data_IF_441558539519
#
_entry.id   IF_441558539519
#
_cell.length_a   1.000
_cell.length_b   1.000
_cell.length_c   1.000
_cell.angle_alpha   90.00
_cell.angle_beta   90.00
_cell.angle_gamma   90.00
#
_symmetry.space_group_name_H-M   'P 1'
#
loop_
_entity.id
_entity.type
_entity.pdbx_description
1 polymer ?
#
# COMPACT_ATOMS: atom_id res chain seq x y z
N UNK A 1 5.89 -6.94 5.50
CA UNK A 1 5.64 -6.18 5.83
C UNK A 1 6.35 -4.49 5.30
N UNK A 2 5.56 -4.08 5.47
CA UNK A 2 5.98 -2.65 5.06
C UNK A 2 6.49 -1.77 6.17
N UNK A 3 7.66 -0.55 6.30
CA UNK A 3 8.25 -0.05 7.88
C UNK A 3 8.34 1.17 7.28
N UNK A 4 8.05 2.11 8.21
CA UNK A 4 8.67 3.27 8.20
C UNK A 4 8.20 4.31 9.60
N UNK A 5 8.65 5.26 9.60
CA UNK A 5 8.28 6.06 10.74
C UNK A 5 6.81 6.58 10.51
N UNK A 6 6.18 7.43 11.85
CA UNK A 6 5.27 8.14 11.46
C UNK A 6 5.10 8.95 10.43
N UNK A 7 4.36 9.01 10.10
CA UNK A 7 4.29 10.40 8.34
C UNK A 7 4.87 9.82 7.40
N UNK A 8 5.58 8.71 7.86
CA UNK A 8 6.45 8.14 6.79
C UNK A 8 6.18 7.68 5.57
N UNK A 9 4.88 7.59 4.72
CA UNK A 9 4.59 6.64 3.66
C UNK A 9 3.55 5.71 4.24
N UNK A 10 3.68 4.63 5.37
CA UNK A 10 3.06 3.47 5.59
C UNK A 10 1.87 3.19 4.73
N UNK A 11 0.70 3.75 5.82
CA UNK A 11 -1.05 3.74 5.00
C UNK A 11 -0.91 4.14 3.42
N UNK A 12 0.19 5.28 3.06
CA UNK A 12 0.12 5.55 1.67
C UNK A 12 0.23 4.33 0.84
N UNK A 13 1.54 3.47 1.12
CA UNK A 13 2.14 2.65 0.54
C UNK A 13 1.04 1.32 0.39
N UNK A 14 0.84 1.46 1.79
CA UNK A 14 -0.78 0.18 1.60
C UNK A 14 -1.84 0.86 0.94
N UNK A 15 -1.86 1.52 0.75
CA UNK A 15 -3.52 2.02 -0.53
C UNK A 15 -2.86 1.95 -1.66
N UNK A 16 -1.55 2.26 -2.00
CA UNK A 16 -1.23 1.61 -3.64
C UNK A 16 -0.64 0.66 -3.79
N UNK A 17 -0.68 -0.05 -2.56
CA UNK A 17 -0.56 -1.71 -3.06
C UNK A 17 -2.18 -2.56 -3.00
N UNK A 18 -2.86 -1.67 -2.56
CA UNK A 18 -4.31 -2.07 -2.35
C UNK A 18 -4.97 -1.57 -4.28
N UNK A 19 -4.07 -0.29 -4.02
CA UNK A 19 -5.01 0.08 -5.72
C UNK A 19 -4.48 -0.71 -6.93
N UNK A 20 -3.13 -1.16 -6.74
CA UNK A 20 -2.63 -2.02 -7.52
C UNK A 20 -3.18 -3.18 -7.67
N UNK A 21 -3.06 -3.72 -6.55
CA UNK A 21 -3.39 -4.99 -6.56
C UNK A 21 -5.60 -5.43 -7.63
N UNK A 22 -5.98 -4.56 -6.92
CA UNK A 22 -7.13 -4.17 -7.44
C UNK A 22 -7.44 -3.74 -9.45
N UNK A 23 -6.24 -3.31 -9.93
CA UNK A 23 -6.00 -3.32 -11.15
C UNK A 23 -5.31 -4.73 -11.70
N UNK A 24 -4.82 -5.22 -10.77
CA UNK A 24 -4.45 -6.67 -11.47
C UNK A 24 -5.23 -7.92 -11.35
N UNK A 25 -6.99 -7.29 -11.31
CA UNK A 25 -8.15 -8.26 -10.95
C UNK A 25 -7.63 -9.03 -9.89
N UNK A 26 -7.02 -8.72 -8.77
CA UNK A 26 -7.24 -9.10 -7.43
C UNK A 26 -8.07 -8.39 -6.62
N UNK A 27 -9.06 -9.98 -5.36
CA UNK A 27 -9.17 -9.22 -4.70
C UNK A 27 -8.92 -8.93 -3.39
N UNK A 28 -9.00 -7.44 -3.09
CA UNK A 28 -8.45 -7.16 -1.51
C UNK A 28 -9.45 -6.69 -0.58
N UNK A 29 -8.84 -7.31 0.52
CA UNK A 29 -9.42 -7.05 1.82
C UNK A 29 -8.29 -5.78 2.44
N UNK A 30 -9.12 -5.02 3.33
CA UNK A 30 -8.07 -3.63 4.61
C UNK A 30 -8.71 -3.98 5.25
N UNK A 31 -7.73 -4.64 6.32
CA UNK A 31 -8.68 -4.52 7.88
C UNK A 31 -8.16 -3.51 8.44
N UNK A 32 -8.94 -2.26 8.49
CA UNK A 32 -8.61 -1.13 9.57
C UNK A 32 -8.13 -1.11 10.74
N UNK A 33 -7.19 -0.83 11.64
CA UNK A 33 -7.26 -0.88 12.75
C UNK A 33 -7.21 0.72 13.98
N UNK A 34 -6.93 1.49 12.27
CA UNK A 34 -6.03 3.01 12.95
C UNK A 34 -7.51 4.14 12.56
N UNK A 35 -7.71 3.83 11.39
CA UNK A 35 -8.25 5.04 10.36
C UNK A 35 -9.70 4.71 9.85
N UNK A 36 -10.89 5.71 9.77
CA UNK A 36 -12.07 5.19 9.38
C UNK A 36 -12.02 4.79 8.12
N UNK A 37 -12.52 4.16 7.90
CA UNK A 37 -12.91 3.55 6.15
C UNK A 37 -13.05 4.86 5.01
N UNK A 38 -13.92 5.95 5.72
CA UNK A 38 -14.01 6.70 5.04
C UNK A 38 -12.76 7.42 4.50
N UNK A 39 -11.27 7.36 5.40
CA UNK A 39 -10.28 7.90 5.13
C UNK A 39 -9.29 6.94 4.51
N UNK A 40 -9.33 6.08 4.09
CA UNK A 40 -9.00 5.11 3.04
C UNK A 40 -9.45 5.06 1.65
N UNK A 41 -10.76 4.77 2.00
CA UNK A 41 -11.70 4.73 0.68
C UNK A 41 -11.25 6.46 -0.08
N UNK A 42 -10.98 7.62 0.53
CA UNK A 42 -10.47 9.23 -0.38
C UNK A 42 -9.22 9.25 -0.82
N UNK A 43 -8.22 8.25 0.08
CA UNK A 43 -7.01 7.99 -0.38
C UNK A 43 -7.35 7.15 -1.47
N UNK A 44 -7.79 6.27 -2.06
CA UNK A 44 -7.66 5.48 -2.95
C UNK A 44 -8.62 5.78 -3.95
N UNK A 45 -10.02 6.80 -3.90
CA UNK A 45 -10.85 7.45 -4.59
C UNK A 45 -9.76 8.50 -5.38
N UNK A 46 -8.77 9.37 -4.38
CA UNK A 46 -7.57 10.21 -5.25
C UNK A 46 -6.40 9.65 -5.58
N UNK A 47 -5.87 8.40 -5.48
CA UNK A 47 -5.41 7.76 -6.84
C UNK A 47 -5.39 7.87 -7.75
N UNK A 48 -6.84 7.02 -8.08
CA UNK A 48 -8.08 7.20 -8.94
C UNK A 48 -8.41 7.82 -9.98
N UNK A 49 -8.80 9.13 -9.01
CA UNK A 49 -10.01 10.41 -9.72
C UNK A 49 -8.68 11.40 -9.92
N UNK A 50 -7.30 11.29 -9.70
CA UNK A 50 -6.08 12.44 -9.44
C UNK A 50 -6.37 13.76 -8.76
N UNK A 51 -7.60 13.89 -7.77
CA UNK A 51 -7.92 14.92 -7.15
C UNK A 51 -7.59 14.78 -5.81
N UNK A 52 -6.74 15.77 -4.94
CA UNK A 52 -6.46 15.64 -3.68
C UNK A 52 -7.71 15.85 -2.26
N UNK A 53 -7.74 14.73 -1.55
CA UNK A 53 -8.86 14.92 -0.76
C UNK A 53 -9.80 16.28 -0.60
N UNK A 54 -8.62 17.55 -0.06
CA UNK A 54 -9.64 19.34 0.03
C UNK A 54 -10.22 19.19 -0.97
N UNK A 55 -10.04 18.86 -2.25
CA UNK A 55 -10.64 19.14 -3.36
C UNK A 55 -12.59 18.10 -3.68
N UNK A 56 -12.15 17.02 -2.84
CA UNK A 56 -13.44 16.36 -2.69
C UNK A 56 -14.64 16.78 -2.38
N UNK A 57 -15.10 18.15 -1.60
CA UNK A 57 -16.68 19.19 -1.43
C UNK A 57 -16.84 19.77 -3.09
N UNK A 58 -15.64 19.93 -3.45
CA UNK A 58 -15.94 20.90 -5.16
C UNK A 58 -16.40 20.11 -6.38
N UNK A 59 -16.00 18.72 -6.44
CA UNK A 59 -15.89 17.71 -7.26
C UNK A 59 -16.06 16.37 -7.16
N UNK A 60 -17.36 16.33 -6.07
CA UNK A 60 -17.62 15.19 -5.72
C UNK A 60 -18.18 14.55 -6.64
N UNK A 61 -19.34 14.96 -8.08
CA UNK A 61 -19.22 14.16 -8.79
C UNK A 61 -18.54 14.05 -9.73
N UNK A 62 -17.73 14.94 -10.30
CA UNK A 62 -16.69 14.20 -11.18
C UNK A 62 -15.98 12.57 -10.42
N UNK A 63 -15.47 12.83 -8.84
CA UNK A 63 -14.59 11.93 -8.89
C UNK A 63 -15.77 11.02 -8.11
N UNK A 64 -17.06 10.85 -8.13
CA UNK A 64 -17.89 9.49 -8.14
C UNK A 64 -17.86 9.15 -9.47
N UNK A 65 -17.90 9.57 -10.91
CA UNK A 65 -18.06 9.36 -12.08
C UNK A 65 -16.62 8.58 -12.37
N UNK A 66 -15.58 9.10 -12.06
CA UNK A 66 -14.01 8.58 -12.40
C UNK A 66 -14.00 7.48 -11.34
N UNK A 67 -14.80 7.22 -10.50
CA UNK A 67 -14.25 5.73 -9.31
C UNK A 67 -15.51 4.79 -10.07
N UNK A 68 -16.42 5.51 -10.49
CA UNK A 68 -17.72 4.08 -11.29
C UNK A 68 -16.83 3.70 -12.49
N UNK A 69 -16.36 4.50 -13.40
CA UNK A 69 -15.61 4.10 -14.45
C UNK A 69 -14.52 3.50 -14.35
N UNK A 70 -13.56 3.34 -13.62
CA UNK A 70 -12.99 2.46 -13.34
C UNK A 70 -13.11 0.85 -12.74
N UNK A 71 -14.22 1.11 -11.65
CA UNK A 71 -14.56 -0.41 -11.47
C UNK A 71 -15.18 -0.95 -12.55
N UNK A 72 -15.80 -0.23 -13.68
CA UNK A 72 -16.71 -1.01 -14.91
C UNK A 72 -14.79 -1.17 -15.87
N UNK A 73 -13.94 -1.06 -15.80
CA UNK A 73 -12.51 -1.22 -15.89
C UNK A 73 -11.78 -2.30 -15.39
N UNK A 74 -12.03 -2.48 -14.31
CA UNK A 74 -11.31 -3.58 -13.41
C UNK A 74 -12.00 -4.74 -13.07
N UNK A 75 -11.80 -6.07 -12.92
CA UNK A 75 -12.23 -7.04 -12.70
C UNK A 75 -11.43 -6.85 -11.19
N UNK A 76 -11.15 -6.64 -10.31
CA UNK A 76 -10.62 -6.69 -9.05
C UNK A 76 -11.37 -5.50 -8.32
N UNK A 77 -11.34 -6.01 -6.98
CA UNK A 77 -12.15 -5.46 -5.77
C UNK A 77 -11.72 -5.32 -4.75
N UNK A 78 -12.26 -4.29 -4.37
CA UNK A 78 -11.37 -3.32 -2.77
C UNK A 78 -12.83 -3.35 -2.14
N UNK A 79 -12.78 -3.91 -0.64
CA UNK A 79 -13.52 -4.30 0.48
C UNK A 79 -12.74 -3.74 2.26
N UNK A 80 -13.33 -2.68 2.24
CA UNK A 80 -12.55 -2.23 4.18
C UNK A 80 -13.37 -2.46 4.66
N UNK A 81 -12.91 -2.86 5.92
CA UNK A 81 -13.43 -2.89 7.31
C UNK A 81 -12.97 -2.60 8.53
N UNK A 82 -12.99 -1.84 9.15
CA UNK A 82 -12.49 -1.30 10.10
C UNK A 82 -13.03 -2.00 11.60
N UNK A 83 -11.77 -2.36 12.59
CA UNK A 83 -11.04 -2.99 13.53
C UNK A 83 -11.25 -2.45 14.86
N UNK A 84 -11.74 -2.52 16.09
CA UNK A 84 -10.89 -1.79 16.78
C UNK A 84 -9.48 -1.38 17.41
N UNK A 85 -8.83 -0.55 17.87
CA UNK A 85 -7.46 -0.59 18.50
C UNK A 85 -7.05 -1.55 19.56
N UNK A 86 -6.59 -2.12 19.52
CA UNK A 86 -6.33 -3.56 20.66
C UNK A 86 -6.84 -4.60 20.70
N UNK A 87 -7.81 -5.13 19.35
CA UNK A 87 -8.13 -6.04 18.81
C UNK A 87 -6.78 -7.18 18.82
N UNK A 88 -6.90 -8.18 18.07
CA UNK A 88 -6.23 -9.39 18.27
C UNK A 88 -6.37 -10.30 16.70
N UNK A 89 -5.28 -10.99 16.52
CA UNK A 89 -5.89 -11.85 14.87
C UNK A 89 -7.00 -12.39 14.75
N UNK A 90 -8.01 -12.40 16.12
CA UNK A 90 -9.31 -13.58 16.00
C UNK A 90 -10.22 -12.28 15.47
N UNK A 91 -10.01 -11.13 15.80
CA UNK A 91 -10.74 -9.99 15.28
C UNK A 91 -10.80 -10.05 13.38
N UNK A 92 -9.54 -10.42 12.87
CA UNK A 92 -8.95 -10.59 11.30
C UNK A 92 -9.36 -11.24 10.79
N UNK A 93 -9.81 -12.35 11.48
CA UNK A 93 -9.98 -13.94 10.50
C UNK A 93 -11.74 -13.87 10.73
N UNK A 94 -12.12 -12.96 11.93
CA UNK A 94 -13.61 -13.16 11.61
C UNK A 94 -14.15 -11.49 10.53
N UNK A 95 -13.31 -10.84 9.90
CA UNK A 95 -13.48 -10.17 8.92
C UNK A 95 -13.69 -10.98 7.31
N UNK A 96 -12.23 -11.57 7.44
CA UNK A 96 -12.33 -12.41 6.68
C UNK A 96 -13.51 -13.27 6.54
N UNK A 97 -14.20 -13.94 7.57
CA UNK A 97 -15.07 -15.29 7.20
C UNK A 97 -16.37 -13.96 6.58
N UNK A 98 -16.87 -12.74 7.82
CA UNK A 98 -17.61 -11.86 6.93
C UNK A 98 -17.40 -11.45 5.13
N UNK A 99 -16.37 -11.35 4.88
CA UNK A 99 -15.66 -11.21 3.80
C UNK A 99 -16.24 -12.29 2.44
N UNK A 100 -16.02 -13.86 3.00
CA UNK A 100 -16.21 -14.90 2.69
C UNK A 100 -17.86 -15.02 2.61
N UNK A 101 -18.71 -14.93 3.37
CA UNK A 101 -19.92 -15.03 3.29
C UNK A 101 -20.47 -13.96 2.36
N UNK A 102 -19.89 -12.66 2.70
CA UNK A 102 -20.95 -11.46 1.61
C UNK A 102 -20.38 -11.87 0.53
N UNK A 103 -19.03 -12.42 -0.52
CA UNK A 103 -18.72 -12.55 -1.60
C UNK A 103 -18.68 -13.51 -2.45
N UNK A 104 -19.07 -14.99 -1.44
CA UNK A 104 -18.65 -16.24 -2.07
C UNK A 104 -17.54 -16.48 -2.03
N UNK A 105 -16.11 -15.83 -0.98
CA UNK A 105 -14.86 -16.36 -1.81
C UNK A 105 -13.68 -15.33 -1.04
N UNK A 106 -12.81 -15.98 -0.27
CA UNK A 106 -12.12 -15.52 -0.05
C UNK A 106 -11.28 -14.27 -0.75
N UNK A 107 -10.64 -13.13 0.24
CA UNK A 107 -10.25 -12.39 -0.27
C UNK A 107 -8.34 -12.72 -1.03
N UNK A 108 -8.03 -12.28 -2.09
CA UNK A 108 -6.25 -13.23 -2.11
C UNK A 108 -5.57 -11.93 -1.59
N UNK A 109 -5.71 -10.81 -1.33
CA UNK A 109 -5.01 -9.75 -0.97
C UNK A 109 -5.35 -9.18 0.55
N UNK A 110 -4.97 -9.38 1.48
CA UNK A 110 -5.23 -9.20 2.79
C UNK A 110 -4.28 -7.48 3.29
N UNK A 111 -4.81 -6.81 3.58
CA UNK A 111 -4.07 -5.35 4.17
C UNK A 111 -4.15 -5.24 5.67
N UNK A 112 -3.70 -5.31 6.59
CA UNK A 112 -3.44 -4.79 8.09
C UNK A 112 -3.05 -2.99 8.37
N UNK A 113 -3.66 -2.66 8.75
CA UNK A 113 -3.56 -0.92 9.00
C UNK A 113 -3.52 -1.02 9.91
N UNK A 114 -2.46 -0.80 11.29
CA UNK A 114 -1.53 -2.08 11.36
C UNK A 114 -1.06 -2.97 12.36
N UNK A 115 0.10 -3.25 12.03
CA UNK A 115 -0.11 -4.71 13.36
C UNK A 115 0.42 -4.39 14.71
N UNK A 116 1.22 -2.89 15.02
CA UNK A 116 1.51 -2.22 16.26
C UNK A 116 0.33 -2.00 16.85
N UNK A 117 -1.11 -2.09 16.04
CA UNK A 117 -2.23 -1.59 17.09
C UNK A 117 -2.73 -2.91 17.63
N UNK A 118 -2.42 -4.16 16.97
CA UNK A 118 -3.17 -5.38 17.23
C UNK A 118 -2.48 -5.94 19.00
N UNK A 119 -2.80 -6.90 19.70
CA UNK A 119 -2.38 -7.25 20.77
C UNK A 119 -2.05 -8.99 20.27
N UNK A 120 -1.67 -9.86 21.37
CA UNK A 120 -1.66 -10.69 20.94
C UNK A 120 -3.00 -11.77 21.26
N UNK A 121 -2.82 -12.61 20.86
CA UNK A 121 -4.37 -14.00 21.13
C UNK A 121 -3.96 -14.41 22.87
N UNK A 122 -2.55 -14.37 23.01
CA UNK A 122 -2.28 -14.90 24.38
C UNK A 122 -1.82 -13.39 24.99
N UNK A 123 -3.06 -13.28 25.98
CA UNK A 123 -2.95 -11.66 26.49
C UNK A 123 -1.65 -11.92 27.87
N UNK A 124 -1.55 -13.12 28.14
CA UNK A 124 -0.03 -12.93 29.27
C UNK A 124 1.14 -12.83 28.79
N UNK A 125 1.12 -12.86 27.18
CA UNK A 125 3.12 -12.08 26.87
C UNK A 125 2.49 -10.39 27.14
N UNK A 126 3.19 -9.95 28.44
CA UNK A 126 3.55 -9.05 28.30
C UNK A 126 5.05 -8.28 27.93
N UNK A 127 5.69 -8.85 27.23
CA UNK A 127 7.26 -8.02 26.94
C UNK A 127 6.99 -7.90 25.58
N UNK A 128 6.83 -6.48 25.69
CA UNK A 128 6.65 -5.95 24.15
C UNK A 128 7.31 -6.48 22.60
N UNK A 129 8.52 -6.81 22.92
CA UNK A 129 8.99 -7.08 21.94
C UNK A 129 8.50 -8.78 21.48
N UNK A 130 8.17 -9.54 22.18
CA UNK A 130 7.49 -10.96 21.95
C UNK A 130 5.95 -10.80 21.64
N UNK A 131 5.69 -9.83 22.07
CA UNK A 131 4.31 -8.84 21.43
C UNK A 131 4.36 -8.56 19.93
N UNK A 132 5.26 -7.98 19.65
CA UNK A 132 5.22 -8.26 18.40
C UNK A 132 5.70 -9.43 17.62
N UNK A 133 6.44 -10.00 17.75
CA UNK A 133 7.02 -11.23 17.41
C UNK A 133 5.34 -12.60 17.14
N UNK A 134 4.89 -12.27 18.08
CA UNK A 134 3.83 -12.88 18.31
C UNK A 134 2.89 -12.61 17.20
N UNK A 135 2.48 -11.43 17.67
CA UNK A 135 1.62 -11.01 16.22
C UNK A 135 1.90 -10.95 14.67
N UNK A 136 2.96 -11.21 14.61
CA UNK A 136 3.76 -11.89 13.37
C UNK A 136 3.62 -13.07 12.87
N UNK A 137 3.80 -14.00 13.33
CA UNK A 137 3.40 -14.96 13.79
C UNK A 137 1.96 -15.37 13.19
N UNK A 138 1.65 -14.68 14.12
CA UNK A 138 -0.28 -15.13 13.81
C UNK A 138 -0.88 -14.45 12.58
N UNK A 139 -0.21 -13.01 12.51
CA UNK A 139 -0.56 -12.46 10.63
C UNK A 139 -0.18 -13.31 10.02
N UNK A 140 1.50 -14.10 9.75
CA UNK A 140 1.10 -15.13 8.98
C UNK A 140 0.45 -16.42 8.62
N UNK A 141 0.27 -17.10 9.94
CA UNK A 141 -0.68 -18.19 9.67
C UNK A 141 -2.09 -17.86 9.30
N UNK A 142 -2.52 -16.79 9.47
CA UNK A 142 -3.52 -16.16 8.55
C UNK A 142 -3.67 -16.23 7.05
N UNK A 143 -2.15 -15.76 6.79
CA UNK A 143 -1.75 -15.49 5.50
C UNK A 143 -2.12 -16.59 4.53
N UNK A 144 -1.41 -17.79 5.19
CA UNK A 144 -1.15 -19.32 4.89
C UNK A 144 -2.21 -20.08 4.67
N UNK A 145 -3.54 -19.96 6.20
CA UNK A 145 -4.36 -20.77 6.04
C UNK A 145 -5.54 -20.29 4.99
N UNK A 146 -5.68 -18.96 4.21
CA UNK A 146 -6.48 -18.11 3.53
C UNK A 146 -5.60 -18.56 1.89
N UNK A 147 -4.72 -18.98 1.97
CA UNK A 147 -3.73 -18.85 1.11
C UNK A 147 -3.64 -17.52 0.09
N UNK A 148 -3.79 -16.20 0.92
CA UNK A 148 -3.48 -14.89 0.49
C UNK A 148 -2.30 -14.14 1.01
N UNK A 149 -2.07 -13.17 -0.38
CA UNK A 149 -0.71 -12.52 0.11
C UNK A 149 -1.05 -11.62 1.21
N UNK A 150 -0.02 -11.40 2.25
CA UNK A 150 -0.66 -10.57 3.53
C UNK A 150 0.12 -9.12 3.59
N UNK A 151 -0.26 -8.08 3.57
CA UNK A 151 0.45 -6.57 4.04
C UNK A 151 0.53 -6.42 5.24
N UNK A 152 1.73 -5.58 6.00
CA UNK A 152 1.05 -5.16 7.04
C UNK A 152 2.09 -3.83 7.59
N UNK A 153 1.93 -3.17 7.79
CA UNK A 153 2.72 -1.80 8.42
C UNK A 153 3.21 -2.16 10.00
N UNK A 154 4.21 -1.47 9.89
CA UNK A 154 5.09 -1.72 11.17
C UNK A 154 6.14 -0.31 11.23
N UNK A 155 6.44 -0.11 12.57
CA UNK A 155 6.99 1.14 12.90
C UNK A 155 8.52 1.44 12.77
N UNK A 156 9.49 2.07 12.36
CA UNK A 156 10.69 1.73 12.95
C UNK A 156 11.20 2.86 13.94
N UNK A 157 12.26 2.70 14.32
CA UNK A 157 12.95 3.59 15.30
C UNK A 157 12.96 5.14 15.25
N UNK A 158 12.22 5.78 16.20
CA UNK A 158 12.56 8.07 16.25
C UNK A 158 13.82 7.93 15.20
N UNK A 159 14.84 7.50 15.53
CA UNK A 159 16.28 7.99 15.26
C UNK A 159 16.22 7.55 13.44
N UNK A 160 15.37 6.99 12.89
CA UNK A 160 15.89 6.19 11.00
C UNK A 160 15.37 7.49 11.02
N UNK A 161 14.77 8.18 11.15
CA UNK A 161 14.34 9.55 10.11
C UNK A 161 15.82 10.33 9.99
N UNK A 162 16.79 10.38 10.67
CA UNK A 162 17.85 10.76 10.67
C UNK A 162 19.17 10.03 9.19
N UNK A 163 18.82 8.63 9.43
CA UNK A 163 19.68 7.10 9.16
C UNK A 163 20.16 7.83 7.39
N UNK A 164 21.08 7.89 6.91
CA UNK A 164 21.05 7.79 5.42
C UNK A 164 20.63 6.68 5.16
N UNK A 165 19.87 6.75 3.50
CA UNK A 165 19.16 5.68 2.87
C UNK A 165 19.84 4.16 3.05
N UNK A 166 21.41 4.48 2.70
CA UNK A 166 22.05 3.39 2.59
C UNK A 166 22.51 2.40 3.90
N UNK A 167 22.14 3.21 5.50
CA UNK A 167 22.16 2.70 6.27
C UNK A 167 21.33 2.01 6.44
N UNK A 168 19.80 2.28 6.32
CA UNK A 168 18.99 1.72 6.79
C UNK A 168 18.61 0.04 6.75
N UNK A 169 18.34 -0.28 7.90
CA UNK A 169 18.62 -2.17 8.01
C UNK A 169 17.66 -2.78 8.70
N UNK A 170 18.13 -4.21 9.36
CA UNK A 170 17.01 -4.49 10.49
C UNK A 170 16.91 -3.96 11.87
N UNK A 171 18.37 -2.99 12.23
CA UNK A 171 18.64 -2.70 13.44
C UNK A 171 17.78 -1.43 13.52
N UNK A 172 16.93 -1.27 12.48
CA UNK A 172 16.29 0.33 12.91
C UNK A 172 14.57 0.06 12.98
N UNK A 173 14.55 -1.37 13.06
CA UNK A 173 13.00 -1.77 13.52
C UNK A 173 12.47 -1.33 14.85
N UNK A 174 11.44 -1.17 15.20
CA UNK A 174 11.12 -0.19 16.48
C UNK A 174 10.41 -1.52 17.02
N UNK A 175 10.64 -1.87 18.28
CA UNK A 175 9.66 -3.15 19.12
C UNK A 175 10.57 -4.11 18.61
N UNK A 176 11.50 -4.25 18.55
CA UNK A 176 12.69 -5.69 18.25
C UNK A 176 12.45 -6.31 16.71
N UNK A 177 13.94 -6.52 16.65
CA UNK A 177 14.08 -7.74 15.33
C UNK A 177 13.19 -8.83 15.24
N UNK A 178 12.89 -9.27 16.08
CA UNK A 178 12.12 -10.64 16.46
C UNK A 178 11.32 -10.51 14.98
N UNK A 179 10.20 -9.65 15.41
CA UNK A 179 8.77 -9.17 14.22
C UNK A 179 9.07 -9.75 13.11
N UNK A 180 10.42 -9.79 12.55
CA UNK A 180 10.82 -9.90 11.10
C UNK A 180 11.08 -11.09 10.85
N UNK A 181 11.44 -12.23 12.29
CA UNK A 181 11.83 -13.59 11.48
C UNK A 181 10.42 -14.59 11.19
N UNK A 182 9.14 -13.91 11.58
CA UNK A 182 7.93 -14.78 11.34
C UNK A 182 7.98 -14.36 9.40
N UNK A 183 8.06 -13.01 8.82
CA UNK A 183 7.69 -12.19 7.72
C UNK A 183 8.66 -12.76 6.97
N UNK A 184 8.19 -12.98 5.78
CA UNK A 184 8.84 -13.82 4.11
C UNK A 184 9.71 -12.73 3.90
N UNK A 185 8.90 -11.33 3.53
CA UNK A 185 9.54 -9.68 3.19
C UNK A 185 10.03 -9.14 3.93
N UNK A 186 10.47 -7.94 4.13
CA UNK A 186 9.96 -6.42 4.71
C UNK A 186 10.90 -5.62 4.10
N UNK A 187 10.17 -4.49 3.92
CA UNK A 187 10.82 -3.22 2.63
C UNK A 187 10.81 -2.18 3.59
N UNK A 188 11.82 -1.11 3.79
CA UNK A 188 11.60 0.44 4.47
C UNK A 188 11.26 1.18 3.66
N UNK A 189 10.53 2.18 3.87
CA UNK A 189 10.15 3.74 3.17
C UNK A 189 11.25 4.18 3.38
N UNK A 190 11.48 4.77 2.34
CA UNK A 190 12.43 6.29 2.13
C UNK A 190 11.72 7.44 1.92
N UNK A 191 11.26 8.03 2.64
CA UNK A 191 10.72 9.23 2.71
C UNK A 191 10.80 10.64 3.17
N UNK A 192 11.72 11.18 3.06
CA UNK A 192 12.22 12.05 3.66
C UNK A 192 11.79 13.80 2.94
N UNK A 193 11.29 14.24 3.61
CA UNK A 193 11.03 15.88 3.30
C UNK A 193 11.27 16.30 1.93
N UNK A 194 13.00 16.55 1.23
CA UNK A 194 13.39 16.37 0.46
C UNK A 194 12.51 15.70 -0.79
N UNK A 195 12.73 14.53 -0.51
CA UNK A 195 12.17 13.71 -1.73
C UNK A 195 10.67 14.06 -1.84
N UNK A 196 10.08 14.23 -0.69
CA UNK A 196 8.71 14.50 -0.95
C UNK A 196 8.25 15.52 -2.35
N UNK A 197 9.50 16.93 -1.89
CA UNK A 197 9.20 18.42 -2.44
C UNK A 197 9.75 17.84 -4.20
N UNK A 198 10.89 16.40 -4.24
CA UNK A 198 11.24 16.32 -5.61
C UNK A 198 10.42 15.50 -6.33
N UNK A 199 9.22 15.28 -5.43
CA UNK A 199 8.28 13.89 -6.16
C UNK A 199 9.05 12.24 -6.17
N UNK A 200 9.68 12.27 -4.94
CA UNK A 200 10.88 10.70 -4.80
C UNK A 200 10.07 10.29 -3.79
N UNK A 201 10.18 8.82 -4.01
CA UNK A 201 9.64 7.86 -2.88
C UNK A 201 10.97 7.19 -2.93
N UNK A 202 11.35 6.39 -1.45
CA UNK A 202 11.84 5.05 -2.14
C UNK A 202 12.10 3.78 -1.48
N UNK A 203 12.41 2.64 -1.97
CA UNK A 203 11.93 1.47 -1.05
C UNK A 203 13.13 0.97 -1.00
N UNK A 204 12.90 0.12 0.10
CA UNK A 204 14.72 -0.54 0.64
C UNK A 204 14.59 -2.06 1.38
N UNK A 205 14.09 -3.63 0.42
CA UNK A 205 14.43 -4.49 1.46
C UNK A 205 15.34 -5.14 2.14
N UNK A 206 14.74 -4.71 3.32
CA UNK A 206 15.41 -5.27 4.63
C UNK A 206 15.48 -6.45 4.91
N UNK A 207 14.66 -7.35 4.68
CA UNK A 207 14.29 -9.02 4.77
C UNK A 207 13.65 -9.59 3.42
N UNK A 208 14.39 -10.45 2.67
CA UNK A 208 13.55 -10.93 1.62
C UNK A 208 13.94 -12.34 2.52
N UNK A 209 12.83 -13.58 2.52
CA UNK A 209 13.26 -15.35 2.90
C UNK A 209 14.13 -15.59 1.09
N UNK A 210 13.61 -15.70 0.10
CA UNK A 210 13.80 -16.29 -1.10
C UNK A 210 15.10 -15.45 -1.83
N UNK A 211 15.35 -14.33 -1.48
CA UNK A 211 16.35 -13.42 -2.74
C UNK A 211 17.74 -12.97 -1.98
N UNK A 212 18.80 -12.32 -2.87
CA UNK A 212 20.17 -11.99 -2.55
C UNK A 212 19.93 -10.26 -2.70
N UNK A 213 18.66 -9.73 -3.04
CA UNK A 213 18.72 -8.17 -3.10
C UNK A 213 18.45 -7.34 -2.03
N UNK A 214 18.50 -8.38 -0.74
CA UNK A 214 18.50 -7.87 0.32
C UNK A 214 19.73 -6.42 0.35
N UNK A 215 18.63 -5.10 0.72
CA UNK A 215 19.82 -3.79 0.63
C UNK A 215 19.97 -2.88 -0.60
N UNK A 216 19.46 -3.25 -1.81
CA UNK A 216 18.77 -2.64 -2.84
C UNK A 216 17.71 -1.42 -2.61
N UNK A 217 18.29 0.12 -3.04
CA UNK A 217 17.12 0.93 -3.02
C UNK A 217 16.99 1.10 -4.09
N UNK A 218 15.38 0.71 -4.19
CA UNK A 218 14.36 1.48 -5.33
C UNK A 218 14.03 2.65 -5.67
N UNK A 219 14.05 2.94 -6.12
CA UNK A 219 13.72 4.62 -6.26
C UNK A 219 11.94 4.86 -6.86
N UNK A 220 11.39 5.26 -6.51
CA UNK A 220 9.74 5.31 -7.28
C UNK A 220 9.06 6.54 -7.23
N UNK A 221 8.40 7.23 -8.47
CA UNK A 221 8.29 8.99 -8.50
C UNK A 221 7.04 9.02 -7.41
N UNK A 222 7.06 9.94 -6.66
CA UNK A 222 5.31 10.29 -5.70
C UNK A 222 4.91 11.71 -6.48
N UNK A 223 4.19 11.20 -6.80
CA UNK A 223 2.82 12.41 -7.31
C UNK A 223 2.11 12.78 -5.91
N UNK A 224 2.57 13.79 -5.67
CA UNK A 224 1.88 14.24 -4.58
C UNK A 224 0.40 14.45 -4.72
N UNK A 225 -0.77 15.44 -5.40
CA UNK A 225 -1.70 15.20 -5.59
C UNK A 225 -2.56 14.35 -5.34
N UNK A 226 -2.46 13.28 -6.25
CA UNK A 226 -3.20 11.56 -6.05
C UNK A 226 -2.94 11.22 -5.29
N UNK A 227 -1.78 11.49 -4.54
CA UNK A 227 -1.11 10.58 -3.21
C UNK A 227 -0.65 8.98 -4.10
N UNK A 228 -0.37 9.29 -5.38
CA UNK A 228 0.30 8.47 -6.18
C UNK A 228 1.37 7.82 -6.08
N UNK A 229 1.94 6.34 -5.73
CA UNK A 229 3.31 5.74 -6.15
C UNK A 229 3.35 5.24 -7.42
N UNK A 230 4.60 6.15 -8.49
CA UNK A 230 4.37 5.17 -9.19
C UNK A 230 5.49 4.51 -9.81
N UNK A 231 5.98 4.00 -10.48
CA UNK A 231 7.13 3.06 -10.66
C UNK A 231 7.88 4.28 -11.62
N UNK A 232 9.50 4.20 -11.30
CA UNK A 232 10.28 5.49 -11.98
C UNK A 232 10.49 4.65 -13.02
N UNK A 233 10.96 5.22 -14.47
CA UNK A 233 11.37 4.77 -15.83
C UNK A 233 12.56 4.30 -15.77
N UNK A 234 13.24 5.12 -15.08
CA UNK A 234 14.48 4.49 -15.22
C UNK A 234 15.06 3.51 -14.49
N UNK A 235 14.19 2.91 -13.36
CA UNK A 235 14.56 1.43 -13.34
C UNK A 235 14.02 0.62 -14.21
N UNK A 236 13.80 0.92 -15.44
CA UNK A 236 13.39 -0.01 -16.40
C UNK A 236 15.03 -0.33 -17.05
N UNK A 237 15.82 0.55 -17.23
CA UNK A 237 17.23 0.71 -17.95
C UNK A 237 17.72 -0.94 -16.85
N UNK A 238 17.63 -0.99 -15.77
CA UNK A 238 18.28 -2.60 -15.29
C UNK A 238 17.32 -3.27 -15.39
N UNK A 239 16.05 -3.58 -15.71
CA UNK A 239 15.25 -4.69 -16.02
C UNK A 239 15.61 -5.92 -17.52
N UNK A 240 14.99 -6.94 -17.01
CA UNK A 240 15.18 -7.93 -18.30
C UNK A 240 13.68 -8.68 -18.35
N UNK A 241 13.41 -9.55 -19.38
CA UNK A 241 12.46 -10.28 -19.68
C UNK A 241 10.93 -9.73 -19.41
N UNK A 242 10.24 -10.13 -19.71
CA UNK A 242 8.85 -10.17 -19.38
C UNK A 242 8.33 -9.49 -18.28
N UNK A 243 8.78 -8.97 -17.08
CA UNK A 243 8.49 -7.81 -16.53
C UNK A 243 8.54 -6.46 -17.38
N UNK A 244 9.23 -6.39 -18.47
CA UNK A 244 9.96 -5.51 -18.75
C UNK A 244 8.74 -4.60 -19.55
N UNK A 245 7.80 -5.81 -20.29
CA UNK A 245 6.96 -5.17 -20.77
C UNK A 245 5.34 -5.36 -19.99
N UNK A 246 5.35 -5.82 -19.02
CA UNK A 246 4.45 -5.17 -18.46
C UNK A 246 4.74 -3.72 -17.81
N UNK A 247 5.52 -3.42 -17.04
CA UNK A 247 6.20 -2.31 -16.43
C UNK A 247 5.83 -0.99 -17.51
N UNK A 248 5.82 -1.14 -18.56
CA UNK A 248 6.04 -0.27 -19.30
C UNK A 248 4.93 0.09 -20.05
N UNK A 249 3.92 -0.44 -19.66
CA UNK A 249 1.92 -0.16 -20.11
C UNK A 249 1.54 0.78 -18.78
N UNK A 250 2.13 0.40 -17.48
CA UNK A 250 1.61 0.94 -16.38
C UNK A 250 2.37 2.41 -16.45
N UNK A 251 3.64 2.66 -17.12
CA UNK A 251 4.62 3.86 -17.11
C UNK A 251 3.79 4.85 -17.85
N UNK A 252 2.98 4.15 -18.81
CA UNK A 252 2.18 5.19 -19.83
C UNK A 252 0.79 6.01 -19.40
N UNK A 253 0.62 4.75 -18.40
CA UNK A 253 -0.69 5.74 -17.57
C UNK A 253 -0.04 6.41 -16.66
N UNK A 254 1.06 6.48 -15.84
CA UNK A 254 1.58 6.93 -14.86
C UNK A 254 1.92 8.58 -16.09
N UNK A 255 2.75 8.37 -17.04
CA UNK A 255 3.31 9.79 -17.53
C UNK A 255 1.83 10.49 -17.85
N UNK A 256 0.64 9.79 -17.89
CA UNK A 256 -0.87 10.47 -18.58
C UNK A 256 -1.14 10.99 -17.39
N UNK A 257 -1.11 11.03 -16.19
CA UNK A 257 -1.21 11.11 -14.61
C UNK A 257 -0.34 12.58 -14.49
N UNK A 258 1.26 12.38 -14.64
CA UNK A 258 1.79 13.30 -14.61
C UNK A 258 1.67 14.71 -15.52
N UNK A 259 1.43 14.48 -16.54
CA UNK A 259 1.28 15.37 -17.49
C UNK A 259 -0.30 16.42 -16.93
N UNK A 260 -1.04 15.54 -16.81
CA UNK A 260 -2.52 15.95 -16.20
C UNK A 260 -2.25 16.73 -14.79
N UNK A 261 -1.62 16.34 -14.17
CA UNK A 261 -1.54 16.84 -12.77
C UNK A 261 -0.52 17.99 -12.56
N UNK A 262 0.12 18.69 -14.12
CA UNK A 262 0.93 19.40 -14.33
C UNK A 262 0.04 20.73 -15.03
N UNK A 263 -0.76 19.94 -15.79
CA UNK A 263 -1.73 21.55 -16.16
C UNK A 263 -2.84 21.79 -15.44
N UNK A 264 -2.51 23.61 -15.23
CA UNK A 264 -3.54 24.37 -14.80
C UNK A 264 -4.87 24.23 -14.45
N UNK A 265 -5.47 24.12 -13.84
CA UNK A 265 -6.85 23.88 -13.93
C UNK A 265 -7.89 24.76 -14.62
N UNK A 266 -7.77 24.64 -15.69
CA UNK A 266 -9.04 25.19 -16.84
C UNK A 266 -10.06 24.24 -17.22
N UNK A 267 -11.11 24.41 -17.22
CA UNK A 267 -11.93 23.72 -17.20
C UNK A 267 -12.50 22.90 -18.97
N UNK A 268 -13.12 22.03 -19.13
CA UNK A 268 -13.81 21.54 -20.37
C UNK A 268 -13.09 21.02 -21.32
N UNK A 269 -12.64 19.79 -21.20
CA UNK A 269 -12.47 18.70 -22.78
C UNK A 269 -12.54 17.45 -21.21
N UNK A 270 -13.55 16.70 -21.95
CA UNK A 270 -14.04 15.67 -20.44
C UNK A 270 -12.67 14.68 -21.32
N UNK A 271 -12.52 14.31 -19.97
CA UNK A 271 -11.30 13.06 -19.89
C UNK A 271 -11.86 11.61 -20.62
N UNK A 272 -12.88 11.51 -20.40
CA UNK A 272 -14.12 10.20 -21.24
C UNK A 272 -13.15 9.86 -22.59
N UNK A 273 -12.92 11.26 -23.45
CA UNK A 273 -12.54 10.97 -24.74
C UNK A 273 -11.37 10.24 -24.76
N UNK A 274 -10.27 10.02 -23.67
CA UNK A 274 -9.33 9.28 -23.99
C UNK A 274 -8.88 7.90 -23.18
N UNK A 275 -10.34 7.28 -22.93
CA UNK A 275 -9.98 6.16 -22.33
C UNK A 275 -10.60 5.32 -23.58
N UNK A 276 -11.28 5.54 -24.82
CA UNK A 276 -12.62 4.88 -25.31
C UNK A 276 -11.65 4.88 -26.86
N UNK A 277 -10.34 4.83 -26.47
CA UNK A 277 -9.67 4.28 -27.80
C UNK A 277 -8.98 2.90 -28.23
N UNK A 278 -9.45 1.58 -27.11
CA UNK A 278 -8.80 0.74 -26.73
C UNK A 278 -9.85 -0.18 -27.37
N UNK A 279 -9.63 -0.37 -28.98
CA UNK A 279 -10.02 -1.27 -29.91
C UNK A 279 -9.51 -1.24 -30.97
N UNK A 280 -7.85 -1.72 -31.53
CA UNK A 280 -7.00 -1.78 -32.49
C UNK A 280 -6.15 -2.87 -32.08
#
# INVERSE_FOLDING_TARGET
IVMGNSGGGKSITLGNIAYNSIVEGYHTLIVSIELKEIKIAQRIDSIISGYNPKEYSTYSEEIKQYVKDFHELVTGSLYIERIKPYSNCNAVRSVIERYKIKFGRTPDVIIVDYMGRLIPIDKSITAEHVKDERISDELREIAVDYDAVLWTGSQMNRGTVKTKAEDIGQDNVAGGIAKLNPADSAVAIIFNDVMKLYGEIAFKPIKCRNSEDTGMIIYCDWITRPMRIAYRKDNISKLSGNAKDLLTRDLKQVDNIIEESKKPSNNNSSFLEKFTNFGD
#
